data_IF_307408540872
#
_entry.id   IF_307408540872
#
_cell.length_a   1.000
_cell.length_b   1.000
_cell.length_c   1.000
_cell.angle_alpha   90.00
_cell.angle_beta   90.00
_cell.angle_gamma   90.00
#
_symmetry.space_group_name_H-M   'P 1'
#
loop_
_entity.id
_entity.type
_entity.pdbx_description
1 polymer ?
#
# COMPACT_ATOMS: atom_id res chain seq x y z
N UNK A 1 -8.46 -28.53 11.02
CA UNK A 1 -8.70 -28.60 11.90
C UNK A 1 -8.55 -26.70 12.48
N UNK A 2 -9.19 -26.00 13.25
CA UNK A 2 -9.06 -24.80 13.95
C UNK A 2 -9.41 -24.88 15.28
N UNK A 3 -8.35 -24.82 16.22
CA UNK A 3 -8.85 -24.44 17.26
C UNK A 3 -8.49 -22.93 17.82
N UNK A 4 -9.58 -22.63 17.78
CA UNK A 4 -9.87 -21.10 18.40
C UNK A 4 -9.85 -21.22 19.72
N UNK A 5 -8.84 -20.60 20.86
CA UNK A 5 -8.43 -20.30 21.66
C UNK A 5 -8.80 -18.34 22.18
N UNK A 6 -9.53 -18.04 22.24
CA UNK A 6 -9.38 -16.53 23.43
C UNK A 6 -9.30 -16.74 24.41
N UNK A 7 -8.14 -16.28 24.44
CA UNK A 7 -8.13 -15.81 25.91
C UNK A 7 -7.92 -14.56 26.36
N UNK A 8 -9.22 -13.62 26.92
CA UNK A 8 -9.95 -13.07 27.48
C UNK A 8 -9.42 -12.78 29.72
N UNK A 9 -8.25 -12.10 29.49
CA UNK A 9 -7.60 -11.74 30.82
C UNK A 9 -8.38 -10.18 30.83
N UNK A 10 -9.50 -10.07 31.51
CA UNK A 10 -9.95 -8.98 32.13
C UNK A 10 -9.24 -8.48 33.53
N UNK A 11 -8.90 -7.22 33.89
CA UNK A 11 -8.15 -7.56 35.37
C UNK A 11 -9.68 -6.83 36.05
N UNK A 12 -10.19 -7.14 37.15
CA UNK A 12 -11.24 -6.68 38.00
C UNK A 12 -10.66 -5.49 38.99
N UNK A 13 -10.81 -4.07 38.47
CA UNK A 13 -10.74 -2.93 38.96
C UNK A 13 -11.99 -2.73 39.93
N UNK A 14 -11.64 -3.05 41.26
CA UNK A 14 -12.68 -2.82 42.55
C UNK A 14 -12.80 -1.10 42.64
N UNK A 15 -13.30 -0.40 42.36
CA UNK A 15 -13.12 1.40 42.86
C UNK A 15 -14.69 2.05 43.24
N UNK A 16 -14.19 2.06 45.08
CA UNK A 16 -14.94 2.57 45.85
C UNK A 16 -16.24 3.85 45.35
N UNK A 17 -17.82 3.61 45.75
CA UNK A 17 -18.77 4.21 45.36
C UNK A 17 -18.89 5.37 46.72
N UNK A 18 -18.49 6.61 45.92
CA UNK A 18 -19.55 7.58 46.58
C UNK A 18 -19.10 8.98 45.84
N UNK A 19 -20.17 8.96 44.87
CA UNK A 19 -20.02 9.94 43.59
C UNK A 19 -20.73 9.49 42.40
N UNK A 20 -21.62 8.45 42.26
CA UNK A 20 -21.73 7.47 41.22
C UNK A 20 -23.33 7.78 40.32
N UNK A 21 -23.78 8.99 40.57
CA UNK A 21 -25.41 9.52 39.59
C UNK A 21 -24.49 9.83 38.06
N UNK A 22 -23.64 10.52 38.10
CA UNK A 22 -23.08 11.38 36.46
C UNK A 22 -22.63 9.98 35.35
N UNK A 23 -21.55 9.19 36.13
CA UNK A 23 -20.78 7.52 35.72
C UNK A 23 -21.58 6.74 34.74
N UNK A 24 -23.05 6.41 35.77
CA UNK A 24 -23.89 5.35 34.98
C UNK A 24 -24.62 6.40 33.63
N UNK A 25 -25.25 7.37 33.80
CA UNK A 25 -25.71 8.28 32.41
C UNK A 25 -25.13 8.64 31.45
N UNK A 26 -23.40 8.53 31.98
CA UNK A 26 -23.34 8.22 30.96
C UNK A 26 -22.52 7.40 29.89
N UNK A 27 -22.71 5.71 30.96
CA UNK A 27 -22.68 4.85 30.41
C UNK A 27 -23.38 4.39 29.69
N UNK A 28 -24.62 4.88 30.32
CA UNK A 28 -26.28 4.99 29.17
C UNK A 28 -26.00 5.69 27.63
N UNK A 29 -25.10 6.53 28.15
CA UNK A 29 -25.54 7.60 26.56
C UNK A 29 -24.82 6.59 25.39
N UNK A 30 -23.56 6.29 25.75
CA UNK A 30 -22.42 5.74 25.01
C UNK A 30 -23.02 4.33 24.81
N UNK A 31 -23.48 3.53 25.74
CA UNK A 31 -24.26 2.33 25.38
C UNK A 31 -25.22 2.84 24.13
N UNK A 32 -26.48 3.43 24.14
CA UNK A 32 -27.06 4.07 23.18
C UNK A 32 -26.77 4.39 22.03
N UNK A 33 -25.19 5.36 21.88
CA UNK A 33 -24.44 5.94 21.27
C UNK A 33 -24.12 4.73 19.94
N UNK A 34 -23.07 3.81 20.44
CA UNK A 34 -22.77 2.12 20.13
C UNK A 34 -23.94 1.58 19.38
N UNK A 35 -24.81 1.55 20.35
CA UNK A 35 -26.22 0.81 19.38
C UNK A 35 -26.49 1.59 18.06
N UNK A 36 -26.66 2.86 17.75
CA UNK A 36 -27.08 3.34 16.54
C UNK A 36 -25.77 3.15 15.43
N UNK A 37 -24.67 2.40 15.47
CA UNK A 37 -23.50 2.26 14.88
C UNK A 37 -22.21 2.94 15.31
N UNK A 38 -22.31 3.86 16.08
CA UNK A 38 -21.29 4.28 16.14
C UNK A 38 -20.02 4.01 16.85
N UNK A 39 -18.62 4.55 16.92
CA UNK A 39 -17.50 3.69 17.54
C UNK A 39 -17.66 4.27 18.87
N UNK A 40 -16.88 3.38 19.64
CA UNK A 40 -16.94 3.22 21.24
C UNK A 40 -16.06 4.79 21.59
N UNK A 41 -14.92 4.79 20.89
CA UNK A 41 -14.17 6.36 21.08
C UNK A 41 -14.80 7.76 20.34
N UNK A 42 -15.71 7.06 19.69
CA UNK A 42 -17.10 9.02 19.42
C UNK A 42 -17.76 8.79 20.43
N UNK A 43 -18.37 8.20 20.78
CA UNK A 43 -19.80 7.93 21.74
C UNK A 43 -19.11 8.47 22.99
N UNK A 44 -17.62 7.86 23.49
CA UNK A 44 -16.97 8.39 25.07
C UNK A 44 -16.56 9.82 24.49
N UNK A 45 -16.46 10.39 23.95
CA UNK A 45 -16.17 11.95 23.36
C UNK A 45 -17.03 12.73 23.64
N UNK A 46 -18.14 12.07 22.56
CA UNK A 46 -18.93 12.88 23.20
C UNK A 46 -20.17 13.12 24.14
N UNK A 47 -20.24 11.51 25.46
CA UNK A 47 -20.69 11.48 26.29
C UNK A 47 -19.72 12.77 26.87
N UNK A 48 -18.47 12.56 27.74
CA UNK A 48 -17.63 13.51 28.00
C UNK A 48 -17.76 14.82 27.70
N UNK A 49 -17.82 15.36 26.74
CA UNK A 49 -18.13 16.59 26.08
C UNK A 49 -19.49 17.42 26.62
N UNK A 50 -20.91 16.61 26.37
CA UNK A 50 -21.86 17.20 26.36
C UNK A 50 -21.99 17.10 27.94
N UNK A 51 -21.34 15.95 29.46
CA UNK A 51 -21.65 16.05 30.27
C UNK A 51 -20.84 17.12 30.94
N UNK A 52 -19.86 17.73 30.35
CA UNK A 52 -19.15 18.92 31.14
C UNK A 52 -19.89 19.98 30.48
N UNK A 53 -20.56 19.56 29.42
CA UNK A 53 -21.16 21.41 29.06
C UNK A 53 -23.01 21.52 29.43
N UNK A 54 -23.55 20.39 30.09
CA UNK A 54 -24.92 20.26 29.77
C UNK A 54 -25.28 20.27 31.29
N UNK A 55 -25.86 20.68 32.03
CA UNK A 55 -26.55 20.25 33.57
C UNK A 55 -26.77 19.06 33.97
N UNK A 56 -26.79 18.23 34.76
CA UNK A 56 -27.07 16.75 35.05
C UNK A 56 -28.64 16.50 34.45
N UNK A 57 -29.54 17.54 35.01
CA UNK A 57 -31.24 17.30 34.27
C UNK A 57 -31.16 16.96 32.62
N UNK A 58 -30.51 18.06 32.37
CA UNK A 58 -30.86 18.28 30.58
C UNK A 58 -29.83 16.94 30.39
N UNK A 59 -28.46 16.53 30.79
CA UNK A 59 -27.93 15.59 30.16
C UNK A 59 -28.77 14.46 30.12
N UNK A 60 -29.16 13.93 31.59
CA UNK A 60 -30.37 12.49 31.44
C UNK A 60 -31.48 12.74 30.95
N UNK A 61 -32.32 14.11 30.03
CA UNK A 61 -33.22 13.73 29.27
C UNK A 61 -32.43 13.45 28.31
N UNK A 62 -31.41 13.90 28.06
CA UNK A 62 -30.81 13.92 26.66
C UNK A 62 -30.29 11.99 26.55
N UNK A 63 -30.02 11.83 27.81
CA UNK A 63 -29.96 9.91 27.88
C UNK A 63 -31.09 9.31 27.66
N UNK A 64 -32.45 9.46 28.27
CA UNK A 64 -33.36 8.94 28.08
C UNK A 64 -33.88 8.85 26.18
N UNK A 65 -33.64 10.20 25.81
CA UNK A 65 -34.08 10.44 23.94
C UNK A 65 -33.04 9.13 23.64
N UNK A 66 -31.49 9.56 23.88
CA UNK A 66 -30.72 8.51 22.97
C UNK A 66 -30.95 6.87 23.42
N UNK A 67 -31.29 6.57 24.12
CA UNK A 67 -31.75 5.02 24.45
C UNK A 67 -32.80 4.82 24.04
N UNK A 68 -34.14 5.81 23.55
CA UNK A 68 -35.33 5.35 23.06
C UNK A 68 -34.83 5.66 21.88
N UNK A 69 -34.29 6.28 21.15
CA UNK A 69 -34.09 6.21 19.52
C UNK A 69 -33.15 4.88 19.28
N UNK A 70 -32.42 4.90 20.11
CA UNK A 70 -31.72 3.50 19.66
C UNK A 70 -32.58 2.09 19.74
N UNK A 71 -33.10 1.72 20.83
CA UNK A 71 -34.42 0.54 20.18
C UNK A 71 -35.51 0.81 19.49
N UNK A 72 -35.48 1.69 19.02
CA UNK A 72 -37.02 2.09 18.04
C UNK A 72 -36.83 1.85 16.77
N UNK A 73 -37.89 1.39 15.76
CA UNK A 73 -37.90 1.14 14.32
C UNK A 73 -38.17 2.64 13.99
N UNK A 74 -37.83 2.65 12.53
CA UNK A 74 -38.05 3.99 11.82
C UNK A 74 -38.85 4.81 12.02
N UNK A 75 -40.15 3.81 11.91
CA UNK A 75 -41.55 4.40 12.18
C UNK A 75 -41.75 5.30 13.22
N UNK A 76 -41.05 4.48 14.96
CA UNK A 76 -40.90 4.70 16.15
C UNK A 76 -39.93 6.12 16.21
N UNK A 77 -38.99 6.32 15.22
CA UNK A 77 -37.81 7.21 15.55
C UNK A 77 -38.46 8.53 15.31
N UNK A 78 -39.04 8.79 14.34
CA UNK A 78 -39.97 9.89 13.92
C UNK A 78 -40.70 10.20 14.72
N UNK A 79 -41.60 9.42 15.53
CA UNK A 79 -42.25 10.64 16.75
C UNK A 79 -41.77 10.68 17.57
N UNK A 80 -40.31 9.92 18.08
CA UNK A 80 -39.68 10.25 18.88
C UNK A 80 -38.90 11.55 18.97
N UNK A 81 -38.57 12.02 18.09
CA UNK A 81 -37.95 13.74 16.96
C UNK A 81 -38.79 14.39 17.45
N UNK A 82 -40.21 14.32 16.94
CA UNK A 82 -41.49 15.03 17.17
C UNK A 82 -41.52 15.56 18.27
N UNK A 83 -41.61 14.19 19.32
CA UNK A 83 -41.79 14.92 21.07
C UNK A 83 -40.25 15.73 21.16
N UNK A 84 -38.88 15.15 20.86
CA UNK A 84 -38.09 16.32 21.32
C UNK A 84 -38.38 17.37 20.92
N UNK A 85 -38.76 17.63 20.04
CA UNK A 85 -38.63 19.24 19.43
C UNK A 85 -39.88 20.13 20.12
N UNK A 86 -40.80 19.63 20.90
CA UNK A 86 -41.50 20.25 22.03
C UNK A 86 -40.66 20.73 23.38
N UNK A 87 -39.49 20.01 23.65
CA UNK A 87 -38.55 20.52 24.63
C UNK A 87 -37.53 21.38 24.50
N UNK A 88 -37.80 22.72 24.89
CA UNK A 88 -36.21 23.72 24.25
C UNK A 88 -35.59 23.56 25.19
N UNK A 89 -34.87 22.74 26.16
CA UNK A 89 -33.94 22.20 26.77
C UNK A 89 -33.21 21.38 25.49
N UNK A 90 -34.07 20.37 25.60
CA UNK A 90 -33.46 18.85 24.75
C UNK A 90 -33.10 19.48 23.49
N UNK A 91 -33.83 20.59 22.79
CA UNK A 91 -33.19 21.45 21.38
C UNK A 91 -31.74 22.05 21.69
N UNK A 92 -31.75 22.51 22.48
CA UNK A 92 -30.37 23.06 23.21
C UNK A 92 -29.13 22.15 22.94
N UNK A 93 -29.49 20.93 24.01
CA UNK A 93 -28.77 19.87 23.83
C UNK A 93 -28.22 19.28 22.41
N UNK A 94 -29.23 19.04 21.88
CA UNK A 94 -29.37 18.54 20.31
C UNK A 94 -28.29 19.24 19.79
N UNK A 95 -28.63 20.97 20.15
CA UNK A 95 -27.54 21.78 19.53
C UNK A 95 -26.37 21.35 19.39
N UNK A 96 -25.80 21.42 20.99
CA UNK A 96 -24.53 20.93 21.52
C UNK A 96 -24.03 19.43 20.84
N UNK A 97 -24.87 18.39 20.80
CA UNK A 97 -25.11 17.03 20.48
C UNK A 97 -24.10 16.99 19.13
N UNK A 98 -24.58 18.09 17.69
CA UNK A 98 -24.04 18.47 16.78
C UNK A 98 -22.98 18.71 16.54
N UNK A 99 -22.58 20.25 17.28
CA UNK A 99 -21.64 20.45 17.67
C UNK A 99 -19.83 20.03 18.34
N UNK A 100 -20.64 19.14 18.99
CA UNK A 100 -19.57 17.88 19.56
C UNK A 100 -19.38 16.68 18.84
N UNK A 101 -20.33 16.54 18.21
CA UNK A 101 -19.97 15.47 17.33
C UNK A 101 -18.71 14.86 16.19
N UNK A 102 -19.07 16.93 15.66
CA UNK A 102 -17.90 17.00 14.44
C UNK A 102 -16.14 16.92 15.23
N UNK A 103 -16.01 17.51 16.47
CA UNK A 103 -15.19 17.36 16.85
C UNK A 103 -14.64 16.14 17.40
N UNK A 104 -15.24 15.52 18.29
CA UNK A 104 -15.43 13.93 18.43
C UNK A 104 -15.46 12.59 17.37
N UNK A 105 -15.75 13.47 15.82
CA UNK A 105 -15.56 12.36 14.77
C UNK A 105 -14.15 11.74 14.77
N UNK A 106 -13.48 13.66 14.49
CA UNK A 106 -12.02 14.05 14.40
C UNK A 106 -11.15 12.94 15.01
N UNK A 107 -11.85 13.68 16.59
CA UNK A 107 -10.52 12.98 17.45
C UNK A 107 -10.68 11.06 17.55
N UNK A 108 -12.18 10.71 17.94
CA UNK A 108 -12.37 9.48 17.32
C UNK A 108 -10.97 8.67 16.01
N UNK A 109 -11.94 9.45 14.85
CA UNK A 109 -10.68 8.84 13.63
C UNK A 109 -9.20 8.65 13.93
N UNK A 110 -8.80 10.51 14.37
CA UNK A 110 -7.47 9.99 14.95
C UNK A 110 -7.23 9.36 15.60
N UNK A 111 -7.63 8.57 16.85
CA UNK A 111 -7.56 7.22 17.87
C UNK A 111 -7.06 6.75 16.97
N UNK A 112 -7.75 5.82 15.64
CA UNK A 112 -8.62 4.86 15.47
C UNK A 112 -7.33 4.35 14.27
N UNK A 113 -6.94 5.83 13.98
CA UNK A 113 -5.60 5.99 12.67
C UNK A 113 -4.14 5.84 13.48
N UNK A 114 -4.07 6.39 14.59
CA UNK A 114 -2.95 6.30 16.12
C UNK A 114 -2.84 4.68 16.23
N UNK A 115 -3.81 4.10 16.53
CA UNK A 115 -3.88 2.47 16.79
C UNK A 115 -3.32 1.78 15.88
N UNK A 116 -4.03 2.09 14.28
CA UNK A 116 -3.12 1.25 13.06
C UNK A 116 -1.94 1.82 13.01
N UNK A 117 -1.58 2.77 13.13
CA UNK A 117 0.15 3.14 13.28
C UNK A 117 1.03 2.81 13.95
N UNK A 118 0.08 2.19 15.19
CA UNK A 118 0.97 1.34 15.76
C UNK A 118 1.06 -0.27 15.89
N UNK A 119 -0.17 -0.65 15.40
CA UNK A 119 -0.18 -1.97 15.14
C UNK A 119 0.95 -2.13 13.51
N UNK A 120 1.23 -1.13 12.65
CA UNK A 120 1.92 -0.91 12.09
C UNK A 120 3.15 -0.98 12.45
N UNK A 121 3.90 -0.21 13.11
CA UNK A 121 4.84 -0.01 13.87
C UNK A 121 5.67 -1.63 14.46
N UNK A 122 4.84 -1.81 14.80
CA UNK A 122 4.67 -3.62 15.78
C UNK A 122 5.18 -4.41 14.88
N UNK A 123 4.36 -4.23 13.86
CA UNK A 123 4.99 -5.40 12.75
C UNK A 123 6.05 -5.10 11.95
N UNK A 124 6.58 -3.73 11.78
CA UNK A 124 7.69 -3.08 11.11
C UNK A 124 8.71 -3.76 12.06
N UNK A 125 8.73 -3.65 13.61
CA UNK A 125 9.54 -3.91 14.16
C UNK A 125 9.85 -5.60 14.50
N UNK A 126 8.81 -6.55 14.84
CA UNK A 126 9.31 -7.78 14.26
C UNK A 126 9.69 -8.05 13.33
N UNK A 127 9.23 -7.57 12.16
CA UNK A 127 10.09 -7.60 10.39
C UNK A 127 11.46 -7.32 10.96
N UNK A 128 12.02 -6.28 10.93
CA UNK A 128 13.60 -6.27 11.67
C UNK A 128 14.33 -7.31 12.61
N UNK A 129 13.23 -7.62 13.54
CA UNK A 129 13.58 -8.66 14.65
C UNK A 129 13.78 -9.94 13.86
N UNK A 130 13.22 -10.28 12.73
CA UNK A 130 13.16 -11.42 11.40
C UNK A 130 14.58 -11.29 11.21
N UNK A 131 14.50 -10.13 10.61
CA UNK A 131 15.32 -9.28 9.32
C UNK A 131 16.92 -9.72 9.87
N UNK A 132 16.99 -9.27 10.94
CA UNK A 132 18.59 -9.05 11.93
C UNK A 132 18.86 -10.56 12.53
N UNK A 133 17.61 -11.37 12.18
CA UNK A 133 18.37 -13.23 12.81
C UNK A 133 18.71 -13.91 11.52
N UNK A 134 18.19 -13.41 10.35
CA UNK A 134 18.73 -13.66 8.91
C UNK A 134 20.01 -13.97 8.51
N UNK A 135 20.71 -15.18 7.91
CA UNK A 135 21.83 -15.35 7.24
C UNK A 135 22.04 -13.64 6.10
N UNK A 136 22.93 -13.18 6.36
CA UNK A 136 22.91 -11.73 5.24
C UNK A 136 24.63 -12.34 4.81
N UNK A 137 24.89 -12.24 3.40
CA UNK A 137 24.08 -11.59 2.57
C UNK A 137 22.85 -12.87 1.86
N UNK A 138 21.70 -12.79 1.74
CA UNK A 138 20.88 -13.95 0.69
C UNK A 138 21.74 -14.16 -0.29
N UNK A 139 21.60 -15.49 -0.33
CA UNK A 139 22.37 -16.53 -1.72
C UNK A 139 21.06 -16.86 -2.70
N UNK A 140 20.29 -16.35 -3.75
CA UNK A 140 18.86 -16.90 -4.38
C UNK A 140 19.48 -17.89 -4.97
N UNK A 141 18.39 -19.03 -4.98
CA UNK A 141 18.23 -19.65 -5.64
C UNK A 141 18.11 -19.98 -6.95
N UNK A 142 18.98 -19.68 -7.96
CA UNK A 142 19.19 -19.01 -9.38
C UNK A 142 20.35 -20.06 -9.95
N UNK A 143 19.94 -19.98 -11.57
CA UNK A 143 21.38 -20.42 -12.22
C UNK A 143 22.33 -19.31 -12.57
N UNK A 144 23.25 -18.86 -12.42
CA UNK A 144 24.21 -17.98 -13.25
C UNK A 144 23.40 -17.87 -14.00
N UNK A 145 24.23 -16.23 -14.71
CA UNK A 145 23.73 -15.48 -15.89
C UNK A 145 24.45 -16.00 -17.16
N UNK A 146 24.37 -16.61 -18.03
CA UNK A 146 24.70 -17.28 -19.21
C UNK A 146 26.31 -16.04 -19.38
N UNK A 147 27.19 -16.90 -19.98
CA UNK A 147 28.10 -15.82 -20.38
C UNK A 147 27.94 -15.19 -21.68
N UNK A 148 28.35 -13.68 -21.70
CA UNK A 148 27.69 -12.80 -22.76
C UNK A 148 26.51 -12.38 -22.35
N UNK A 149 25.33 -12.98 -21.75
CA UNK A 149 23.75 -12.36 -21.59
C UNK A 149 23.85 -11.29 -21.15
N UNK A 150 22.96 -10.40 -21.36
CA UNK A 150 22.98 -9.22 -20.91
C UNK A 150 22.95 -9.01 -19.40
N UNK A 151 22.89 -7.68 -18.78
CA UNK A 151 22.89 -7.57 -17.53
C UNK A 151 21.48 -7.30 -17.20
N UNK A 152 20.58 -8.02 -16.16
CA UNK A 152 19.26 -7.97 -16.02
C UNK A 152 18.91 -8.31 -14.77
N UNK A 153 19.93 -7.34 -13.76
CA UNK A 153 20.01 -7.01 -12.09
C UNK A 153 19.61 -5.58 -11.69
N UNK A 154 18.93 -5.07 -10.74
CA UNK A 154 18.72 -4.40 -10.47
C UNK A 154 19.20 -4.44 -8.69
N UNK A 155 20.28 -4.01 -8.12
CA UNK A 155 20.44 -3.88 -6.61
C UNK A 155 20.77 -6.00 -6.19
N UNK A 156 20.79 -6.11 -7.00
CA UNK A 156 21.32 -7.56 -6.72
C UNK A 156 19.50 -8.83 -7.24
N UNK A 157 18.90 -7.85 -7.41
CA UNK A 157 17.35 -8.55 -8.07
C UNK A 157 17.67 -8.88 -9.32
N UNK A 158 17.35 -10.10 -9.46
CA UNK A 158 16.92 -10.75 -10.94
C UNK A 158 15.80 -11.26 -11.55
N UNK A 159 15.23 -11.09 -12.65
CA UNK A 159 14.40 -11.62 -13.14
C UNK A 159 14.00 -12.88 -12.86
N UNK A 160 13.18 -14.03 -12.40
CA UNK A 160 12.76 -15.25 -12.55
C UNK A 160 13.23 -15.58 -11.30
N UNK A 161 13.82 -14.83 -10.26
CA UNK A 161 13.82 -15.23 -8.66
C UNK A 161 12.63 -15.49 -7.93
N UNK A 162 12.65 -16.45 -7.21
CA UNK A 162 11.02 -16.74 -6.14
C UNK A 162 10.97 -15.04 -5.88
N UNK A 163 9.34 -15.32 -5.26
CA UNK A 163 9.01 -14.01 -4.27
C UNK A 163 10.20 -14.13 -2.88
N UNK A 164 10.50 -15.79 -2.33
CA UNK A 164 11.03 -15.70 -0.88
C UNK A 164 12.45 -15.09 -1.20
N UNK A 165 13.22 -15.57 -2.64
CA UNK A 165 14.61 -14.82 -2.39
C UNK A 165 14.30 -13.78 -2.81
N UNK A 166 13.93 -12.51 -3.40
CA UNK A 166 13.81 -11.54 -3.94
C UNK A 166 13.44 -10.93 -2.62
N UNK A 167 12.47 -11.08 -1.23
CA UNK A 167 12.00 -10.69 -0.15
C UNK A 167 13.53 -10.78 0.82
N UNK A 168 14.01 -12.15 0.80
CA UNK A 168 15.40 -11.85 0.95
C UNK A 168 16.44 -11.22 1.12
N UNK A 169 16.55 -11.40 0.03
CA UNK A 169 17.90 -10.31 -0.50
C UNK A 169 17.67 -8.80 0.26
N UNK A 170 16.16 -8.01 -0.45
CA UNK A 170 15.61 -6.80 0.26
C UNK A 170 15.76 -6.77 1.72
N UNK A 171 15.22 -8.30 2.45
CA UNK A 171 15.79 -7.74 4.05
C UNK A 171 16.96 -7.85 4.37
N UNK A 172 17.82 -8.15 3.46
CA UNK A 172 19.34 -8.16 3.94
C UNK A 172 19.97 -7.13 3.34
N UNK A 173 19.48 -5.65 2.67
CA UNK A 173 20.02 -5.14 2.95
C UNK A 173 20.36 -4.01 3.80
N UNK A 174 19.06 -4.06 4.79
CA UNK A 174 18.69 -3.49 5.98
C UNK A 174 18.58 -1.80 5.86
N UNK A 175 18.51 -1.25 4.52
CA UNK A 175 17.80 0.39 4.83
C UNK A 175 16.00 0.13 4.18
N UNK A 176 15.88 -0.62 3.23
CA UNK A 176 14.73 -1.20 3.24
C UNK A 176 13.69 -2.05 4.20
N UNK A 177 12.70 -1.09 5.21
CA UNK A 177 12.02 -1.74 6.26
C UNK A 177 10.53 -1.83 6.03
N UNK A 178 10.06 -1.17 5.18
CA UNK A 178 8.38 -1.71 4.94
C UNK A 178 8.76 -2.50 3.58
N UNK A 179 7.49 -3.46 4.05
CA UNK A 179 7.42 -4.59 2.49
C UNK A 179 6.02 -4.35 3.15
N UNK A 180 5.30 -4.29 1.73
CA UNK A 180 3.84 -4.63 1.23
C UNK A 180 3.32 -5.37 0.16
N UNK A 181 2.61 -6.11 0.10
CA UNK A 181 2.12 -7.62 -1.08
C UNK A 181 0.65 -7.29 -1.45
N UNK A 182 0.60 -6.69 -2.47
CA UNK A 182 -0.51 -6.78 -3.42
C UNK A 182 -0.93 -7.96 -4.02
N UNK A 183 -2.02 -8.78 -3.53
CA UNK A 183 -2.48 -9.82 -4.25
C UNK A 183 -2.42 -10.07 -5.87
N UNK A 184 -3.18 -8.72 -6.45
CA UNK A 184 -3.61 -8.20 -8.30
C UNK A 184 -2.82 -7.05 -7.99
N UNK A 185 -2.86 -7.49 -9.45
CA UNK A 185 -2.14 -6.45 -10.67
C UNK A 185 -2.04 -6.76 -11.94
N UNK A 186 -1.17 -7.74 -12.43
CA UNK A 186 -1.46 -8.10 -13.74
C UNK A 186 -2.93 -8.72 -13.75
N UNK A 187 -3.21 -9.57 -12.75
CA UNK A 187 -4.86 -10.21 -13.19
C UNK A 187 -5.51 -10.37 -11.81
N UNK A 188 -6.81 -10.32 -11.55
CA UNK A 188 -8.11 -10.64 -10.82
C UNK A 188 -7.68 -11.89 -10.08
N UNK A 189 -7.20 -12.23 -8.69
CA UNK A 189 -7.06 -13.23 -8.14
C UNK A 189 -8.18 -13.90 -8.16
N UNK A 190 -9.87 -13.89 -8.63
CA UNK A 190 -10.95 -14.17 -8.10
C UNK A 190 -11.34 -15.12 -6.90
N UNK A 191 -10.61 -14.54 -5.55
CA UNK A 191 -10.74 -14.98 -4.08
C UNK A 191 -9.73 -15.69 -3.99
N UNK A 192 -8.91 -16.00 -4.84
CA UNK A 192 -7.51 -17.21 -4.83
C UNK A 192 -6.32 -16.17 -4.05
N UNK A 193 -5.79 -16.71 -3.13
CA UNK A 193 -4.13 -16.02 -2.34
C UNK A 193 -3.52 -15.75 -3.05
N UNK A 194 -2.77 -14.61 -3.76
CA UNK A 194 -2.05 -14.49 -4.61
C UNK A 194 -0.73 -13.56 -4.09
N UNK A 195 0.47 -13.35 -4.62
CA UNK A 195 1.11 -12.70 -4.45
C UNK A 195 2.03 -11.40 -5.81
N UNK A 196 0.97 -10.62 -6.41
CA UNK A 196 1.80 -10.06 -7.49
C UNK A 196 2.54 -9.00 -7.88
N UNK A 197 2.36 -8.33 -6.15
CA UNK A 197 3.28 -7.09 -6.17
C UNK A 197 3.60 -7.44 -5.15
N UNK A 198 5.16 -7.25 -5.01
CA UNK A 198 5.84 -6.96 -3.56
C UNK A 198 6.58 -5.36 -3.80
N UNK A 199 6.33 -4.81 -2.50
CA UNK A 199 6.67 -3.48 -2.52
C UNK A 199 7.78 -3.15 -1.36
N UNK A 200 8.47 -2.99 -1.47
CA UNK A 200 9.53 -2.52 -0.83
C UNK A 200 10.38 -1.27 -0.49
N UNK A 201 9.96 -0.58 0.72
CA UNK A 201 10.83 0.72 0.88
C UNK A 201 11.24 1.13 2.32
N UNK A 202 12.34 2.48 2.18
CA UNK A 202 13.02 3.01 3.56
C UNK A 202 11.77 3.89 4.24
N UNK A 203 10.49 4.05 3.68
CA UNK A 203 10.02 5.65 3.91
C UNK A 203 9.41 5.16 5.35
N UNK A 204 9.08 5.70 5.99
CA UNK A 204 8.64 6.01 7.74
C UNK A 204 6.62 6.20 7.48
N UNK A 205 6.03 4.95 8.34
CA UNK A 205 4.61 4.96 8.40
C UNK A 205 3.89 5.93 7.84
N UNK A 206 2.87 6.26 7.47
CA UNK A 206 2.25 7.95 7.58
C UNK A 206 1.40 8.22 8.67
N UNK A 207 1.84 9.17 9.31
CA UNK A 207 1.53 9.54 10.77
C UNK A 207 -0.04 9.67 10.53
N UNK A 208 -0.55 9.63 11.69
CA UNK A 208 -2.20 9.62 11.91
C UNK A 208 -3.01 10.49 11.19
N UNK A 209 -2.15 11.66 12.02
CA UNK A 209 -2.80 12.99 11.59
C UNK A 209 -2.98 13.22 9.81
N UNK A 210 -1.90 12.67 9.19
CA UNK A 210 -2.10 13.12 7.99
C UNK A 210 -2.73 11.68 7.30
N UNK A 211 -2.68 10.56 7.58
CA UNK A 211 -4.35 9.71 6.92
C UNK A 211 -5.65 10.60 7.14
N UNK A 212 -5.92 10.80 8.58
CA UNK A 212 -7.00 11.40 8.90
C UNK A 212 -7.55 12.59 7.95
N UNK A 213 -6.01 13.22 7.51
CA UNK A 213 -5.82 14.41 6.20
C UNK A 213 -6.46 13.61 5.21
N UNK A 214 -6.35 12.83 4.67
CA UNK A 214 -6.41 11.97 3.24
C UNK A 214 -5.18 11.85 2.87
N UNK A 215 -3.86 11.42 3.35
CA UNK A 215 -3.06 11.04 3.19
C UNK A 215 -2.21 12.06 2.48
N UNK A 216 -2.37 13.27 2.83
CA UNK A 216 -1.70 14.38 2.63
C UNK A 216 0.01 14.18 2.57
N UNK A 217 1.41 14.55 1.85
CA UNK A 217 2.32 14.30 2.18
C UNK A 217 2.68 12.67 2.25
N UNK A 218 1.86 11.91 2.35
CA UNK A 218 2.35 10.24 2.11
C UNK A 218 2.24 9.72 0.33
N UNK A 219 2.94 8.99 0.36
CA UNK A 219 3.12 7.83 -0.91
C UNK A 219 2.80 6.85 -0.89
N UNK A 220 1.27 5.79 -1.24
CA UNK A 220 0.84 4.65 -1.35
C UNK A 220 1.65 3.95 -2.42
N UNK A 221 2.59 4.67 -3.06
CA UNK A 221 3.21 3.42 -4.80
C UNK A 221 2.14 3.24 -5.57
N UNK A 222 1.40 4.25 -5.35
CA UNK A 222 -0.22 4.25 -6.90
C UNK A 222 -0.87 3.23 -7.09
N UNK A 223 -0.69 1.85 -5.55
CA UNK A 223 -1.76 0.65 -5.99
C UNK A 223 -2.17 0.16 -4.30
N UNK A 224 -2.83 1.44 -3.70
CA UNK A 224 -3.06 1.49 -2.15
C UNK A 224 -2.38 0.36 -1.72
N UNK A 225 -0.99 0.37 -1.25
CA UNK A 225 -0.07 0.16 -0.85
C UNK A 225 0.14 0.94 0.79
N UNK A 226 0.73 0.62 1.46
CA UNK A 226 0.47 1.45 2.95
C UNK A 226 1.11 2.66 2.61
N UNK A 227 0.23 3.62 2.93
CA UNK A 227 1.19 5.05 2.59
C UNK A 227 2.18 5.40 3.70
N UNK A 228 3.40 5.60 2.93
CA UNK A 228 5.10 5.93 3.80
C UNK A 228 5.39 7.16 3.33
N UNK A 229 6.19 8.28 4.44
CA UNK A 229 6.42 8.94 4.00
C UNK A 229 8.13 9.13 3.80
N UNK A 230 8.44 10.36 3.27
CA UNK A 230 9.92 9.99 3.26
C UNK A 230 11.13 9.03 2.34
N UNK A 231 9.98 8.58 1.60
CA UNK A 231 10.50 7.12 0.89
C UNK A 231 12.07 7.60 -0.34
N UNK A 232 12.98 7.39 0.30
CA UNK A 232 14.36 7.74 -0.42
C UNK A 232 14.55 6.59 -1.89
N UNK A 233 14.19 4.73 -1.04
CA UNK A 233 14.38 3.88 -2.06
C UNK A 233 13.04 3.36 -2.16
N UNK A 234 12.75 2.58 -3.35
CA UNK A 234 11.96 2.04 -3.84
C UNK A 234 11.74 1.11 -4.45
N UNK A 235 11.59 -0.35 -4.16
CA UNK A 235 11.37 -1.33 -4.80
C UNK A 235 10.10 -1.81 -5.17
N UNK A 236 9.72 -2.33 -6.29
CA UNK A 236 8.27 -2.87 -6.45
C UNK A 236 8.84 -3.79 -7.52
N UNK A 237 8.24 -5.06 -7.30
CA UNK A 237 8.57 -6.01 -8.00
C UNK A 237 7.28 -7.01 -8.61
N UNK A 238 7.08 -7.49 -10.22
CA UNK A 238 5.83 -8.28 -10.28
C UNK A 238 6.46 -9.50 -10.07
N UNK A 239 4.97 -10.10 -10.22
CA UNK A 239 5.48 -11.69 -9.64
C UNK A 239 3.96 -12.17 -10.82
N UNK A 240 4.18 -13.37 -11.35
CA UNK A 240 3.46 -14.20 -12.09
C UNK A 240 3.58 -15.29 -11.32
N UNK A 241 2.62 -16.39 -11.21
CA UNK A 241 2.30 -17.55 -10.60
C UNK A 241 1.61 -18.01 -9.22
N UNK A 242 1.05 -18.81 -9.00
CA UNK A 242 0.50 -19.31 -7.59
C UNK A 242 1.67 -19.15 -6.23
N UNK A 243 0.93 -18.96 -5.12
CA UNK A 243 2.12 -19.45 -4.26
C UNK A 243 3.19 -20.16 -4.14
N UNK A 244 4.33 -20.38 -3.78
CA UNK A 244 5.47 -21.06 -4.25
C UNK A 244 6.03 -21.29 -5.73
N UNK A 245 5.03 -20.69 -6.21
CA UNK A 245 5.60 -20.71 -8.08
C UNK A 245 5.57 -19.59 -8.50
N UNK A 246 5.77 -18.23 -7.82
CA UNK A 246 5.62 -17.04 -8.15
C UNK A 246 7.69 -17.10 -8.47
N UNK A 247 7.52 -16.44 -9.86
CA UNK A 247 8.50 -16.14 -10.48
C UNK A 247 8.79 -14.05 -11.15
N UNK A 248 9.42 -13.69 -10.20
CA UNK A 248 9.68 -11.94 -10.80
C UNK A 248 9.81 -11.62 -12.27
N UNK A 249 8.69 -11.22 -12.83
CA UNK A 249 9.19 -10.45 -13.81
C UNK A 249 9.05 -9.45 -14.25
N UNK A 250 9.16 -8.08 -13.16
CA UNK A 250 9.39 -6.97 -13.91
C UNK A 250 9.89 -6.47 -12.14
N UNK A 251 11.37 -5.75 -12.33
CA UNK A 251 12.18 -5.10 -11.18
C UNK A 251 11.95 -3.25 -11.70
N UNK A 252 11.61 -2.76 -10.43
CA UNK A 252 11.47 -1.38 -10.71
C UNK A 252 12.19 -0.85 -9.05
N UNK A 253 12.78 0.39 -9.91
CA UNK A 253 13.72 0.82 -7.96
C UNK A 253 13.75 2.48 -8.98
N UNK A 254 13.06 2.97 -7.75
CA UNK A 254 12.70 4.18 -7.52
C UNK A 254 14.14 4.88 -6.68
N UNK A 255 14.97 5.84 -6.30
CA UNK A 255 16.00 6.70 -5.59
C UNK A 255 15.90 8.00 -5.76
N UNK A 256 15.11 8.30 -4.36
CA UNK A 256 15.21 9.70 -4.51
C UNK A 256 16.45 10.32 -3.48
N UNK A 257 17.17 10.99 -3.67
CA UNK A 257 18.29 12.05 -3.42
C UNK A 257 17.97 12.97 -2.84
N UNK A 258 18.71 13.14 -1.47
CA UNK A 258 18.57 14.20 -0.82
C UNK A 258 19.15 15.33 -1.27
N UNK A 259 19.09 16.74 -1.07
CA UNK A 259 19.33 17.86 -1.65
C UNK A 259 20.85 18.27 -1.55
N UNK A 260 21.32 17.49 -0.59
CA UNK A 260 22.71 17.96 -0.46
C UNK A 260 23.93 16.80 -0.68
N UNK A 261 22.88 15.18 -1.09
CA UNK A 261 23.54 14.44 -1.71
C UNK A 261 23.21 14.21 -3.66
N UNK A 262 22.76 15.25 -4.10
CA UNK A 262 22.34 15.00 -5.67
C UNK A 262 23.72 14.53 -6.22
N UNK A 263 23.69 13.53 -7.03
CA UNK A 263 24.48 13.05 -8.12
C UNK A 263 24.33 14.01 -9.59
N UNK A 264 25.58 14.37 -9.99
CA UNK A 264 25.32 14.77 -11.62
C UNK A 264 24.65 13.79 -12.34
N UNK A 265 24.07 14.30 -13.36
CA UNK A 265 23.35 13.75 -14.15
C UNK A 265 24.10 12.76 -14.93
N UNK A 266 25.50 13.49 -15.29
CA UNK A 266 26.70 12.88 -16.43
C UNK A 266 27.13 11.68 -15.26
N UNK A 267 27.86 11.20 -13.99
CA UNK A 267 27.86 10.76 -13.06
C UNK A 267 26.48 9.46 -13.06
N UNK A 268 25.60 9.37 -13.03
CA UNK A 268 24.15 8.50 -13.38
C UNK A 268 24.36 7.93 -14.51
N UNK A 269 24.75 8.65 -15.78
CA UNK A 269 24.77 8.15 -16.77
C UNK A 269 25.76 7.26 -16.84
N UNK A 270 27.22 7.86 -16.47
CA UNK A 270 28.13 6.43 -16.62
C UNK A 270 28.02 5.51 -15.98
N UNK A 271 27.82 5.40 -14.97
CA UNK A 271 27.51 4.64 -13.71
C UNK A 271 26.36 3.52 -14.66
N UNK A 272 25.66 3.90 -15.03
CA UNK A 272 24.41 2.94 -15.96
C UNK A 272 25.24 2.80 -17.00
N UNK A 273 25.93 3.18 -17.66
CA UNK A 273 27.02 2.59 -19.19
C UNK A 273 27.82 1.86 -18.61
N UNK A 274 28.19 1.85 -17.60
CA UNK A 274 29.17 0.76 -17.22
C UNK A 274 28.42 -0.24 -16.79
N UNK A 275 27.37 -0.13 -15.87
CA UNK A 275 26.64 -1.55 -15.99
C UNK A 275 26.06 -2.16 -16.95
N UNK A 276 25.20 -1.29 -17.69
CA UNK A 276 24.69 -2.37 -18.64
C UNK A 276 25.19 -2.30 -20.11
N UNK A 277 26.17 -1.24 -20.41
CA UNK A 277 26.84 -0.59 -21.84
C UNK A 277 26.37 -0.20 -22.51
N UNK A 278 26.27 0.35 -23.63
CA UNK A 278 25.66 1.88 -24.28
C UNK A 278 24.34 1.36 -24.25
N UNK A 279 23.53 2.20 -24.34
CA UNK A 279 21.89 2.57 -24.27
C UNK A 279 21.88 2.47 -26.15
N UNK A 280 20.84 1.40 -27.00
CA UNK A 280 20.39 1.78 -27.91
C UNK A 280 19.43 2.88 -28.13
N UNK A 281 18.66 3.14 -27.10
CA UNK A 281 17.86 4.10 -27.14
C UNK A 281 18.09 5.06 -26.29
N UNK A 282 18.37 6.97 -26.30
CA UNK A 282 17.98 7.73 -25.35
C UNK A 282 17.14 8.56 -25.97
N UNK A 283 16.45 9.40 -25.05
CA UNK A 283 15.52 10.63 -24.77
C UNK A 283 16.19 11.54 -23.83
N UNK A 284 16.83 12.65 -24.55
CA UNK A 284 17.27 13.44 -23.59
C UNK A 284 16.71 15.42 -23.95
N UNK A 285 16.02 15.36 -24.74
CA UNK A 285 15.24 16.34 -25.32
C UNK A 285 14.30 16.14 -26.60
N UNK A 286 13.02 16.82 -26.96
CA UNK A 286 11.89 16.90 -27.74
C UNK A 286 12.37 16.15 -29.03
N UNK A 287 11.46 14.80 -29.02
CA UNK A 287 11.59 14.15 -30.53
C UNK A 287 10.64 13.12 -30.24
N UNK A 288 10.34 12.43 -28.90
CA UNK A 288 10.26 10.92 -28.78
C UNK A 288 8.74 11.16 -28.09
N UNK A 289 7.83 12.13 -27.95
CA UNK A 289 7.10 12.18 -27.53
C UNK A 289 6.08 11.13 -27.51
N UNK A 290 6.90 9.91 -27.50
CA UNK A 290 5.83 8.58 -27.61
C UNK A 290 6.26 7.69 -26.50
N UNK A 291 7.49 7.87 -25.78
CA UNK A 291 8.02 7.36 -25.12
C UNK A 291 7.57 7.54 -23.21
N UNK A 292 6.80 8.39 -23.29
CA UNK A 292 6.27 8.98 -21.79
C UNK A 292 7.17 9.26 -21.12
N UNK A 293 8.26 9.96 -21.08
CA UNK A 293 9.44 10.74 -20.61
C UNK A 293 8.95 11.75 -19.68
N UNK A 294 9.20 11.94 -18.30
CA UNK A 294 8.57 13.24 -17.81
C UNK A 294 9.43 14.47 -19.01
N UNK A 295 8.96 15.88 -19.00
CA UNK A 295 9.51 16.67 -19.22
C UNK A 295 10.96 16.83 -18.56
N UNK A 296 12.15 17.04 -19.75
CA UNK A 296 13.61 17.23 -18.37
C UNK A 296 13.94 16.47 -18.01
N UNK A 297 13.54 15.12 -18.28
CA UNK A 297 14.33 13.83 -17.84
C UNK A 297 14.93 13.09 -18.89
N UNK A 298 16.42 13.25 -18.36
CA UNK A 298 17.17 11.95 -19.27
C UNK A 298 16.94 10.47 -19.34
N UNK A 299 16.44 9.71 -20.80
CA UNK A 299 16.12 8.60 -20.37
C UNK A 299 17.04 7.63 -21.27
N UNK A 300 17.31 6.53 -20.78
CA UNK A 300 18.07 5.34 -21.35
C UNK A 300 17.67 4.22 -21.76
N UNK A 301 17.36 3.83 -22.33
CA UNK A 301 17.01 2.44 -22.69
C UNK A 301 18.11 1.53 -23.67
N UNK A 302 18.01 0.08 -23.17
CA UNK A 302 18.92 -0.98 -23.61
C UNK A 302 17.44 -2.19 -24.04
N UNK A 303 17.41 -2.26 -25.29
CA UNK A 303 15.74 -2.74 -25.39
C UNK A 303 16.89 -4.21 -26.53
N UNK A 304 16.19 -5.75 -26.46
CA UNK A 304 16.50 -6.28 -26.94
C UNK A 304 15.16 -7.44 -27.30
N UNK A 305 15.27 -8.22 -28.58
CA UNK A 305 14.60 -9.07 -28.91
C UNK A 305 14.37 -10.18 -27.96
N UNK A 306 13.27 -11.31 -28.29
CA UNK A 306 13.42 -12.25 -27.57
C UNK A 306 14.27 -13.17 -27.56
N UNK A 307 15.09 -13.37 -28.59
CA UNK A 307 16.36 -14.07 -28.51
C UNK A 307 17.63 -14.03 -27.72
N UNK A 308 17.10 -11.95 -26.99
CA UNK A 308 18.37 -11.27 -26.45
C UNK A 308 19.47 -10.44 -26.90
N UNK A 309 19.24 -10.42 -28.52
CA UNK A 309 20.19 -9.66 -29.59
C UNK A 309 19.15 -8.48 -29.26
N UNK A 310 19.95 -7.55 -29.04
CA UNK A 310 20.00 -5.81 -29.40
C UNK A 310 19.58 -5.52 -30.39
N UNK A 311 18.29 -5.19 -29.93
CA UNK A 311 17.96 -4.18 -31.24
C UNK A 311 18.89 -3.19 -31.93
N UNK A 312 19.09 -2.93 -33.18
CA UNK A 312 19.71 -2.15 -33.54
C UNK A 312 18.99 -0.69 -33.40
N UNK A 313 19.49 0.35 -33.76
CA UNK A 313 18.98 1.63 -33.37
C UNK A 313 18.44 2.33 -35.03
N UNK A 314 18.86 1.65 -35.95
CA UNK A 314 18.35 1.52 -36.95
C UNK A 314 17.37 1.27 -37.44
N UNK A 315 16.42 -0.32 -36.79
CA UNK A 315 15.11 -0.49 -36.51
C UNK A 315 14.04 0.18 -35.78
N UNK A 316 14.10 1.43 -36.16
CA UNK A 316 13.27 2.32 -35.00
C UNK A 316 12.02 1.85 -34.99
N UNK A 317 11.45 1.29 -35.87
CA UNK A 317 10.26 0.90 -35.48
C UNK A 317 9.63 -0.43 -34.38
N UNK A 318 10.75 -1.21 -34.59
CA UNK A 318 10.94 -2.18 -33.69
C UNK A 318 10.95 -1.72 -32.37
N UNK A 319 12.14 -1.09 -32.49
CA UNK A 319 12.76 -0.15 -31.11
C UNK A 319 11.50 0.36 -30.27
N UNK A 320 10.88 1.44 -30.87
CA UNK A 320 9.59 1.70 -30.43
C UNK A 320 8.38 1.58 -30.19
N UNK A 321 8.20 -0.07 -30.57
CA UNK A 321 7.19 -0.63 -30.02
C UNK A 321 7.36 -1.75 -28.63
N UNK A 322 9.21 -1.79 -28.30
CA UNK A 322 9.46 -2.64 -27.21
C UNK A 322 9.73 -1.46 -25.99
N UNK A 323 10.50 -0.03 -26.61
CA UNK A 323 10.70 1.10 -25.41
C UNK A 323 9.22 1.48 -24.67
N UNK A 324 8.80 1.03 -25.12
CA UNK A 324 7.06 1.89 -24.54
C UNK A 324 6.02 1.10 -23.84
N UNK A 325 6.91 -0.15 -23.59
CA UNK A 325 5.72 -1.32 -22.83
C UNK A 325 6.37 -0.34 -21.25
N UNK A 326 7.39 -0.95 -20.63
CA UNK A 326 7.56 -1.02 -19.30
C UNK A 326 8.17 0.65 -18.87
N UNK A 327 7.28 1.05 -18.06
CA UNK A 327 7.93 2.86 -17.74
C UNK A 327 9.24 2.67 -16.44
N UNK A 328 9.98 3.52 -16.28
CA UNK A 328 10.77 3.38 -15.77
C UNK A 328 10.54 3.72 -14.03
N UNK A 329 9.41 4.70 -14.26
CA UNK A 329 8.67 4.92 -12.52
C UNK A 329 7.35 4.05 -12.78
N UNK A 330 7.26 3.16 -11.36
CA UNK A 330 5.84 2.70 -11.41
C UNK A 330 4.39 3.39 -11.57
N UNK A 331 3.71 2.78 -12.12
CA UNK A 331 2.56 3.18 -12.43
C UNK A 331 0.85 2.14 -12.29
N UNK A 332 0.40 2.09 -11.74
CA UNK A 332 -0.76 1.08 -11.59
C UNK A 332 -1.43 0.70 -13.05
N UNK A 333 -0.65 1.31 -13.90
CA UNK A 333 -1.21 0.63 -15.41
C UNK A 333 0.01 0.55 -15.77
N UNK A 334 0.97 -0.36 -16.36
CA UNK A 334 2.08 -1.03 -17.12
C UNK A 334 1.09 -1.85 -18.44
N UNK A 335 1.93 -1.35 -19.63
CA UNK A 335 1.86 -1.85 -21.16
C UNK A 335 3.02 -2.91 -21.22
N UNK A 336 2.96 -4.01 -21.94
CA UNK A 336 4.09 -4.84 -22.69
C UNK A 336 4.00 -5.11 -23.50
N UNK A 337 4.87 -5.93 -24.80
CA UNK A 337 4.35 -6.72 -25.85
C UNK A 337 5.12 -7.71 -25.82
N UNK A 338 4.79 -9.24 -25.47
CA UNK A 338 5.18 -10.09 -25.75
C UNK A 338 6.02 -10.28 -27.55
N UNK A 339 6.27 -9.34 -28.42
CA UNK A 339 7.10 -9.60 -28.97
C UNK A 339 8.56 -8.95 -28.38
N UNK A 340 8.83 -8.30 -27.65
CA UNK A 340 10.23 -7.50 -26.80
C UNK A 340 10.30 -8.92 -26.17
N UNK A 341 12.01 -9.18 -25.92
CA UNK A 341 12.61 -9.95 -24.63
C UNK A 341 12.94 -8.70 -23.99
N UNK A 342 14.24 -8.71 -23.23
CA UNK A 342 14.64 -8.03 -22.02
C UNK A 342 14.51 -6.29 -22.37
N UNK A 343 14.14 -5.68 -21.50
CA UNK A 343 13.90 -4.29 -21.75
C UNK A 343 14.21 -3.90 -20.18
N UNK A 344 15.35 -2.55 -20.32
CA UNK A 344 15.61 -1.76 -19.38
C UNK A 344 16.00 -0.42 -19.69
N UNK A 345 15.35 -0.02 -18.72
CA UNK A 345 15.02 1.41 -19.03
C UNK A 345 15.30 2.17 -17.54
N UNK A 346 16.20 3.13 -17.63
CA UNK A 346 16.62 3.94 -16.74
C UNK A 346 16.09 5.83 -17.13
N UNK A 347 15.35 6.15 -16.03
CA UNK A 347 15.18 7.87 -16.36
C UNK A 347 16.21 8.26 -15.05
N UNK A 348 16.41 9.26 -15.55
CA UNK A 348 17.43 10.40 -14.23
C UNK A 348 16.24 11.41 -14.57
N UNK A 349 15.85 12.58 -13.52
CA UNK A 349 15.56 13.54 -13.15
C UNK A 349 16.22 14.69 -12.61
N UNK A 350 16.07 15.63 -13.23
CA UNK A 350 16.86 16.66 -13.07
C UNK A 350 16.61 17.15 -11.44
N UNK A 351 17.86 17.70 -10.66
CA UNK A 351 16.72 18.67 -9.57
C UNK A 351 16.48 20.15 -10.34
N UNK A 352 15.26 20.75 -9.40
CA UNK A 352 15.10 21.53 -9.49
C UNK A 352 15.54 22.78 -9.69
N UNK A 353 15.58 23.56 -10.70
CA UNK A 353 16.19 24.91 -11.01
C UNK A 353 17.71 24.41 -11.50
N UNK A 354 18.02 22.93 -11.76
CA UNK A 354 19.57 22.36 -11.59
C UNK A 354 19.36 21.12 -13.07
N UNK A 355 19.58 21.94 -14.25
CA UNK A 355 19.59 20.49 -15.21
C UNK A 355 20.93 19.28 -14.93
N UNK A 356 21.60 19.93 -13.89
CA UNK A 356 23.43 18.79 -13.95
C UNK A 356 22.90 18.09 -12.86
N UNK A 357 22.39 18.09 -12.49
CA UNK A 357 22.30 17.85 -10.74
C UNK A 357 20.87 16.61 -10.96
N UNK A 358 21.00 15.78 -10.61
CA UNK A 358 19.74 14.37 -10.32
C UNK A 358 19.01 14.47 -8.96
N UNK A 359 17.61 15.05 -9.21
CA UNK A 359 17.22 14.33 -7.33
C UNK A 359 16.83 12.92 -7.74
N UNK A 360 16.36 12.34 -8.61
CA UNK A 360 15.71 11.11 -8.91
C UNK A 360 16.17 10.06 -9.87
N UNK A 361 16.44 8.97 -9.70
CA UNK A 361 16.55 7.77 -10.55
C UNK A 361 15.74 6.80 -10.62
N UNK A 362 15.48 6.30 -11.82
CA UNK A 362 14.06 5.28 -11.87
C UNK A 362 14.89 4.20 -12.77
N UNK A 363 14.65 2.93 -12.57
CA UNK A 363 15.35 2.04 -12.95
C UNK A 363 14.08 0.58 -13.39
N UNK A 364 13.96 0.52 -14.80
CA UNK A 364 12.84 -1.03 -14.87
C UNK A 364 13.99 -1.89 -15.30
N UNK A 365 13.69 -2.94 -15.40
CA UNK A 365 13.83 -4.21 -15.74
C UNK A 365 12.66 -5.02 -15.84
N UNK A 366 12.82 -5.36 -17.13
CA UNK A 366 11.49 -6.10 -17.50
C UNK A 366 11.94 -7.41 -18.66
N UNK A 367 11.78 -8.59 -19.08
CA UNK A 367 11.28 -9.76 -19.92
C UNK A 367 10.40 -9.44 -20.31
N UNK A 368 9.64 -8.86 -21.54
CA UNK A 368 8.65 -8.59 -21.81
C UNK A 368 7.93 -10.07 -22.16
N UNK A 369 8.24 -10.64 -23.31
CA UNK A 369 8.05 -12.01 -23.65
C UNK A 369 7.88 -13.08 -22.43
N UNK A 370 8.78 -13.07 -21.74
CA UNK A 370 8.83 -13.81 -20.48
C UNK A 370 7.61 -13.74 -19.43
N UNK A 371 7.61 -12.66 -19.27
CA UNK A 371 6.48 -11.88 -18.79
C UNK A 371 5.00 -11.90 -19.31
N UNK A 372 4.90 -11.48 -20.54
CA UNK A 372 3.60 -12.41 -21.11
C UNK A 372 3.46 -13.32 -21.06
N UNK A 373 4.34 -14.42 -21.32
CA UNK A 373 4.04 -16.45 -21.43
C UNK A 373 3.83 -16.37 -20.11
N UNK A 374 4.42 -16.01 -18.93
CA UNK A 374 4.20 -16.40 -17.54
C UNK A 374 3.25 -15.63 -17.04
N UNK A 375 2.01 -14.87 -17.31
CA UNK A 375 0.80 -13.97 -17.32
C UNK A 375 0.12 -14.70 -17.40
N UNK A 376 -0.31 -15.33 -18.87
CA UNK A 376 -0.97 -16.56 -19.70
C UNK A 376 -1.13 -17.40 -18.86
N UNK A 377 0.08 -18.20 -18.46
CA UNK A 377 0.17 -19.41 -17.22
C UNK A 377 -0.35 -19.16 -16.21
N UNK A 378 0.10 -18.28 -15.48
CA UNK A 378 -0.81 -17.72 -14.56
C UNK A 378 -2.43 -17.48 -14.77
N UNK A 379 -3.04 -17.39 -15.88
CA UNK A 379 -4.49 -17.13 -15.90
C UNK A 379 -4.85 -18.53 -16.12
N UNK A 380 -4.46 -19.50 -16.43
CA UNK A 380 -4.82 -21.17 -16.72
C UNK A 380 -4.80 -22.02 -15.18
N UNK A 381 -3.37 -21.23 -14.51
CA UNK A 381 -3.36 -22.19 -13.38
C UNK A 381 -4.56 -21.15 -11.85
N UNK A 382 -4.63 -20.15 -12.32
CA UNK A 382 -5.61 -19.02 -11.34
C UNK A 382 -7.46 -20.26 -11.72
N UNK A 383 -7.76 -20.11 -13.01
CA UNK A 383 -8.70 -20.56 -13.48
C UNK A 383 -8.97 -21.75 -12.80
N UNK A 384 -8.16 -22.68 -12.79
CA UNK A 384 -7.94 -24.48 -12.40
C UNK A 384 -8.11 -24.43 -10.76
N UNK A 385 -7.27 -23.54 -10.42
CA UNK A 385 -7.28 -23.29 -8.32
C UNK A 385 -9.17 -22.71 -7.83
N UNK A 386 -9.71 -21.71 -8.89
CA UNK A 386 -11.12 -21.67 -8.30
C UNK A 386 -11.86 -22.59 -8.66
N UNK A 387 -11.50 -23.52 -10.06
CA UNK A 387 -12.30 -24.65 -10.01
C UNK A 387 -12.52 -25.85 -8.85
N UNK A 388 -11.52 -25.70 -8.49
CA UNK A 388 -10.63 -26.94 -7.95
C UNK A 388 -11.57 -26.27 -6.18
N UNK A 389 -11.32 -24.81 -5.72
CA UNK A 389 -12.08 -24.22 -4.83
C UNK A 389 -14.10 -24.64 -4.66
N UNK A 390 -14.61 -24.10 -6.05
CA UNK A 390 -15.91 -24.75 -6.35
C UNK A 390 -16.03 -26.08 -6.00
N UNK A 391 -15.82 -26.99 -6.30
CA UNK A 391 -16.01 -28.07 -6.27
C UNK A 391 -15.66 -29.04 -4.74
N UNK A 392 -14.96 -28.30 -3.98
CA UNK A 392 -14.77 -28.58 -2.42
C UNK A 392 -15.82 -27.84 -2.07
N UNK A 393 -16.87 -26.82 -2.68
CA UNK A 393 -17.90 -26.34 -1.58
C UNK A 393 -19.35 -26.99 -2.20
N UNK A 394 -19.24 -27.49 -3.47
CA UNK A 394 -20.58 -28.22 -3.71
C UNK A 394 -20.92 -29.64 -3.38
N UNK A 395 -20.16 -29.87 -2.63
CA UNK A 395 -20.43 -31.40 -1.53
C UNK A 395 -20.77 -31.56 -0.25
N UNK A 396 -21.92 -30.53 0.09
CA UNK A 396 -22.71 -30.60 1.61
C UNK A 396 -23.16 -31.89 0.96
N UNK A 397 -23.75 -32.86 2.01
CA UNK A 397 -24.60 -33.81 1.72
C UNK A 397 -26.24 -32.66 1.98
N UNK A 398 -27.25 -33.15 1.27
CA UNK A 398 -28.72 -32.54 1.26
C UNK A 398 -28.86 -33.71 2.69
N UNK A 399 -28.92 -33.57 4.04
CA UNK A 399 -29.38 -34.36 5.03
C UNK A 399 -31.15 -34.13 5.23
#
# INVERSE_FOLDING_TARGET
MRYRALVLIAPVLLLAACGGGGDREKAAFVAACVAEGDSEAFCVCQGDALRAELDEETFASLVEFAESMAGASEDAKGMIAMGALSNPKLIAALDKVEATAKTCKQAAALEEARAEVAVLEAARNARRKQAAARKCPHRPVMSPRLPGAPVDDVADLRLGMSFEDVEAILECRGDVLNFDVAREWARDSHGVETRQLLRAADGEICPAEARVAGGQGCDDGGYAFEPLQNVNQEFVVAFAGLPGAERAGVIWRRTVFSESEYPTVSSLQEALVEKYGRPNASANQEGYYSLGHRPGSVTYSWVYDPMGALIPSSDSARLSRCVNGPRPTFQGRMSWNGACGLTIRAEIMPAVGNAILARELNVVVMDQKRFDDAVKQFDIDLRTAVEAQHKGKGAAPDL
#
